data_IF_188476230542
#
_entry.id   IF_188476230542
#
_cell.length_a   1.000
_cell.length_b   1.000
_cell.length_c   1.000
_cell.angle_alpha   90.00
_cell.angle_beta   90.00
_cell.angle_gamma   90.00
#
_symmetry.space_group_name_H-M   'P 1'
#
loop_
_entity.id
_entity.type
_entity.pdbx_description
1 polymer ?
#
# COMPACT_ATOMS: atom_id res chain seq x y z
N UNK A 1 -16.47 3.61 -9.31
CA UNK A 1 -16.36 4.40 -10.72
C UNK A 1 -14.95 5.29 -9.56
N UNK A 2 -14.11 5.82 -10.37
CA UNK A 2 -13.14 6.39 -9.84
C UNK A 2 -14.17 8.17 -10.05
N UNK A 3 -13.52 8.72 -9.16
CA UNK A 3 -13.70 10.43 -9.23
C UNK A 3 -13.81 10.72 -10.80
N UNK A 4 -14.86 11.45 -10.98
CA UNK A 4 -15.16 11.83 -12.40
C UNK A 4 -14.93 11.01 -13.24
N UNK A 5 -15.29 10.09 -13.66
CA UNK A 5 -15.70 8.95 -14.50
C UNK A 5 -17.18 9.04 -14.77
N UNK A 6 -18.04 9.57 -15.90
CA UNK A 6 -19.30 9.20 -15.78
C UNK A 6 -19.97 7.55 -16.15
N UNK A 7 -20.61 7.39 -14.49
CA UNK A 7 -21.31 6.05 -14.14
C UNK A 7 -22.16 5.58 -15.57
N UNK A 8 -22.21 4.53 -15.69
CA UNK A 8 -23.49 3.74 -16.65
C UNK A 8 -24.66 3.78 -15.52
N UNK A 9 -25.73 3.88 -16.65
CA UNK A 9 -26.98 3.80 -15.83
C UNK A 9 -27.28 2.50 -14.83
N UNK A 10 -27.48 2.76 -13.79
CA UNK A 10 -28.04 1.90 -12.63
C UNK A 10 -26.63 1.21 -12.57
N UNK A 11 -25.52 2.17 -12.61
CA UNK A 11 -24.18 1.93 -11.98
C UNK A 11 -23.92 3.05 -10.86
N UNK A 12 -23.23 2.56 -9.42
CA UNK A 12 -22.95 3.62 -8.40
C UNK A 12 -22.20 4.53 -8.75
N UNK A 13 -22.15 5.60 -8.95
CA UNK A 13 -21.08 6.51 -9.50
C UNK A 13 -21.46 8.52 -9.59
N UNK A 14 -20.95 9.06 -10.48
CA UNK A 14 -20.78 10.32 -10.76
C UNK A 14 -22.38 10.13 -12.28
N UNK A 15 -23.02 10.47 -12.33
CA UNK A 15 -24.10 10.55 -13.40
C UNK A 15 -23.35 11.16 -14.55
N UNK A 16 -22.60 12.72 -14.31
CA UNK A 16 -21.70 13.53 -15.04
C UNK A 16 -20.62 12.69 -15.42
N UNK A 17 -19.78 13.68 -16.50
CA UNK A 17 -18.19 13.11 -16.62
C UNK A 17 -17.79 14.49 -16.00
N UNK A 18 -16.82 14.48 -14.92
CA UNK A 18 -16.11 15.51 -14.19
C UNK A 18 -14.10 15.57 -14.26
N UNK A 19 -14.06 16.76 -15.03
CA UNK A 19 -12.44 17.23 -15.34
C UNK A 19 -11.58 17.60 -14.78
N UNK A 20 -11.02 17.05 -13.42
CA UNK A 20 -10.47 17.43 -12.36
C UNK A 20 -9.14 18.25 -13.34
N UNK A 21 -8.77 19.27 -13.23
CA UNK A 21 -8.01 20.03 -13.79
C UNK A 21 -7.09 20.61 -12.91
N UNK A 22 -5.54 19.79 -12.71
CA UNK A 22 -4.52 20.40 -11.80
C UNK A 22 -3.76 21.30 -12.28
N UNK A 23 -3.73 22.37 -13.30
CA UNK A 23 -3.16 22.81 -14.02
C UNK A 23 -4.31 24.12 -14.80
N UNK A 24 -4.54 25.24 -13.62
CA UNK A 24 -5.19 26.24 -14.05
C UNK A 24 -4.61 27.23 -14.51
N UNK A 25 -4.91 27.80 -15.19
CA UNK A 25 -4.24 29.39 -15.58
C UNK A 25 -4.83 30.20 -14.80
N UNK A 26 -3.87 31.60 -13.83
CA UNK A 26 -4.71 32.36 -13.07
C UNK A 26 -6.07 33.42 -13.77
N UNK A 27 -5.94 32.88 -15.28
CA UNK A 27 -6.71 33.67 -15.53
C UNK A 27 -8.43 33.81 -15.56
N UNK A 28 -8.43 32.11 -14.98
CA UNK A 28 -9.70 31.54 -14.58
C UNK A 28 -11.05 31.86 -13.76
N UNK A 29 -9.56 32.82 -12.47
CA UNK A 29 -10.40 32.89 -11.52
C UNK A 29 -10.73 31.65 -10.49
N UNK A 30 -10.13 30.52 -10.95
CA UNK A 30 -10.57 29.61 -10.01
C UNK A 30 -9.10 29.28 -9.09
N UNK A 31 -8.67 29.20 -7.85
CA UNK A 31 -7.67 28.65 -7.08
C UNK A 31 -7.26 27.16 -7.38
N UNK A 32 -6.16 26.38 -7.62
CA UNK A 32 -6.50 24.90 -7.01
C UNK A 32 -6.37 25.04 -5.48
N UNK A 33 -7.10 23.86 -4.78
CA UNK A 33 -6.90 23.80 -3.61
C UNK A 33 -6.20 23.28 -2.92
N UNK A 34 -5.23 23.79 -1.95
CA UNK A 34 -3.79 23.62 -1.36
C UNK A 34 -4.27 23.43 0.04
N UNK A 35 -4.44 22.01 0.58
CA UNK A 35 -5.01 21.53 1.67
C UNK A 35 -3.50 20.39 2.06
N UNK A 36 -3.39 20.42 3.32
CA UNK A 36 -2.55 19.35 3.83
C UNK A 36 -2.99 18.12 3.18
N UNK A 37 -2.03 16.87 3.00
CA UNK A 37 -2.20 15.17 2.83
C UNK A 37 -1.28 14.79 3.68
N UNK A 38 -2.11 13.91 4.44
CA UNK A 38 -1.06 12.81 4.75
C UNK A 38 -1.04 11.45 4.52
N UNK A 39 0.67 11.33 4.32
CA UNK A 39 0.75 10.23 3.19
C UNK A 39 0.85 9.34 4.70
N UNK A 40 0.98 8.03 4.30
CA UNK A 40 0.81 6.59 5.09
C UNK A 40 2.31 6.54 5.27
N UNK A 41 3.35 7.35 4.93
CA UNK A 41 4.44 6.93 6.30
C UNK A 41 3.94 8.32 7.35
N UNK A 42 3.69 8.89 7.61
CA UNK A 42 3.18 9.86 8.44
C UNK A 42 3.01 9.19 9.56
N UNK A 43 3.71 8.87 10.99
CA UNK A 43 3.63 8.29 12.20
C UNK A 43 2.31 8.72 13.12
N UNK A 44 1.69 9.67 13.03
CA UNK A 44 0.84 10.66 13.50
C UNK A 44 -0.72 9.71 13.56
N UNK A 45 -1.18 9.48 12.38
CA UNK A 45 -2.29 8.79 11.39
C UNK A 45 -2.01 7.63 11.79
N UNK A 46 -0.48 6.90 11.47
CA UNK A 46 -0.59 5.03 11.55
C UNK A 46 -1.64 4.12 10.40
N UNK A 47 -0.72 4.05 9.55
CA UNK A 47 -1.46 3.08 8.73
C UNK A 47 -0.64 1.70 9.09
N UNK A 48 -1.72 0.39 8.39
CA UNK A 48 -1.41 -0.72 8.61
C UNK A 48 -0.86 -1.31 7.66
N UNK A 49 0.19 -2.33 7.81
CA UNK A 49 1.44 -2.86 6.40
C UNK A 49 0.26 -3.31 5.38
N UNK A 50 -0.70 -3.82 5.84
CA UNK A 50 -1.89 -4.38 4.94
C UNK A 50 -2.35 -3.10 4.06
N UNK A 51 -3.00 -2.36 4.36
CA UNK A 51 -3.41 -0.92 3.72
C UNK A 51 -2.47 -0.59 2.83
N UNK A 52 -1.38 -0.41 3.68
CA UNK A 52 -0.05 0.94 2.71
C UNK A 52 0.93 0.30 2.55
N UNK A 53 1.63 0.13 2.26
CA UNK A 53 3.66 -0.38 1.68
C UNK A 53 4.69 0.46 2.25
N UNK A 54 3.86 1.62 2.53
CA UNK A 54 4.94 2.65 2.39
C UNK A 54 4.27 3.37 4.31
N UNK A 55 4.18 2.23 4.95
CA UNK A 55 4.02 2.99 6.50
C UNK A 55 5.28 2.54 6.99
N UNK A 56 5.11 3.77 8.05
CA UNK A 56 6.26 3.53 9.35
C UNK A 56 6.38 2.09 9.91
N UNK A 57 5.32 1.88 10.09
CA UNK A 57 5.41 0.27 10.98
C UNK A 57 5.47 -1.22 9.87
N UNK A 58 6.26 -1.20 8.56
CA UNK A 58 6.67 -1.61 7.43
C UNK A 58 7.78 -2.29 7.88
N UNK A 59 8.60 -1.73 8.20
CA UNK A 59 9.61 -1.92 8.37
C UNK A 59 10.26 -2.71 9.69
N UNK A 60 9.67 -4.48 8.80
CA UNK A 60 10.09 -5.45 9.40
C UNK A 60 10.00 -6.83 9.18
N UNK A 61 9.51 -6.29 7.88
CA UNK A 61 10.15 -7.58 6.81
C UNK A 61 11.85 -7.50 6.42
N UNK A 62 12.30 -8.37 6.62
CA UNK A 62 14.40 -8.10 6.80
C UNK A 62 14.47 -8.15 5.16
N UNK A 63 15.16 -7.79 4.86
CA UNK A 63 15.61 -7.85 3.61
C UNK A 63 15.69 -9.42 3.27
N UNK A 64 14.92 -9.74 2.23
CA UNK A 64 14.75 -11.30 2.46
C UNK A 64 16.33 -11.94 2.79
N UNK A 65 16.65 -12.42 3.69
CA UNK A 65 17.77 -12.68 4.44
C UNK A 65 18.42 -13.70 3.08
N UNK A 66 19.85 -13.08 2.59
CA UNK A 66 20.58 -13.26 1.83
C UNK A 66 20.46 -14.09 1.94
N UNK A 67 20.16 -14.99 0.57
CA UNK A 67 20.12 -16.80 0.64
C UNK A 67 20.95 -17.19 1.69
N UNK A 68 20.99 -17.30 2.41
CA UNK A 68 21.61 -18.16 3.73
C UNK A 68 20.38 -19.67 3.81
N UNK A 69 20.95 -20.41 3.61
CA UNK A 69 20.04 -21.60 3.36
C UNK A 69 19.61 -22.29 4.53
N UNK A 70 18.35 -21.94 5.67
CA UNK A 70 18.24 -21.56 7.19
C UNK A 70 17.62 -23.30 6.80
N UNK A 71 18.41 -24.20 7.29
CA UNK A 71 17.87 -25.55 7.74
C UNK A 71 17.36 -25.40 8.51
N UNK A 72 15.90 -25.73 8.83
CA UNK A 72 15.28 -26.19 9.96
C UNK A 72 15.43 -27.01 10.94
N UNK A 73 16.46 -27.06 12.09
CA UNK A 73 16.32 -28.43 13.10
C UNK A 73 15.70 -28.56 14.18
N UNK A 74 14.39 -29.31 14.15
CA UNK A 74 14.01 -29.80 15.46
C UNK A 74 14.15 -30.84 16.06
N UNK A 75 14.38 -30.37 17.38
CA UNK A 75 15.11 -31.43 18.46
C UNK A 75 13.84 -31.81 19.19
N UNK A 76 13.31 -32.70 19.71
CA UNK A 76 12.30 -33.31 20.11
C UNK A 76 13.20 -34.99 21.08
N UNK A 77 13.10 -34.53 22.26
CA UNK A 77 14.55 -35.81 22.75
C UNK A 77 15.83 -35.51 22.62
N UNK A 78 15.71 -36.66 22.20
CA UNK A 78 17.14 -37.34 22.04
C UNK A 78 17.24 -37.27 20.38
N UNK A 79 15.96 -37.52 19.49
CA UNK A 79 16.21 -37.42 18.01
C UNK A 79 16.12 -35.96 17.83
N UNK A 80 16.88 -35.72 16.72
CA UNK A 80 17.40 -34.36 15.79
C UNK A 80 17.21 -35.19 14.42
N UNK A 81 16.13 -34.26 13.92
CA UNK A 81 15.57 -34.46 12.75
C UNK A 81 15.87 -33.57 11.88
N UNK A 82 16.92 -33.49 11.20
CA UNK A 82 17.14 -32.50 9.94
C UNK A 82 15.71 -32.18 8.90
N UNK A 83 15.35 -31.32 8.54
CA UNK A 83 13.91 -31.18 7.98
C UNK A 83 14.66 -30.96 6.56
N UNK A 84 13.89 -31.32 5.65
CA UNK A 84 14.07 -31.27 4.36
C UNK A 84 13.35 -30.08 3.30
N UNK A 85 14.47 -29.41 2.68
CA UNK A 85 14.14 -28.42 2.00
C UNK A 85 12.66 -28.12 1.54
N UNK A 86 12.26 -27.15 1.89
CA UNK A 86 10.76 -26.62 1.68
C UNK A 86 10.98 -25.02 0.25
N UNK A 87 11.20 -25.15 -0.97
CA UNK A 87 10.72 -24.22 -1.93
C UNK A 87 9.85 -23.52 -1.98
N UNK A 88 9.62 -22.37 -1.33
CA UNK A 88 9.03 -21.15 -1.36
C UNK A 88 9.31 -20.25 -2.48
#
# INVERSE_FOLDING_TARGET
AFLGRQANPNEPGSPYLITYRPDLSDSSGVKPLNTTVYSCGDPSLGCSCGDCPSSSVCMGSLLPQSKTETSCSVKMGSLKVAAIYLHL
#
